data_IF_025000137724
#
_entry.id   IF_025000137724
#
_cell.length_a   1.000
_cell.length_b   1.000
_cell.length_c   1.000
_cell.angle_alpha   90.00
_cell.angle_beta   90.00
_cell.angle_gamma   90.00
#
_symmetry.space_group_name_H-M   'P 1'
#
loop_
_entity.id
_entity.type
_entity.pdbx_description
1 polymer ?
#
# COMPACT_ATOMS: atom_id res chain seq x y z
N UNK A 1 -12.05 18.48 0.01
CA UNK A 1 -11.68 19.23 -1.21
C UNK A 1 -9.58 18.47 -1.09
N UNK A 2 -9.39 18.27 -0.17
CA UNK A 2 -7.88 17.79 -0.30
C UNK A 2 -7.96 16.41 -0.61
N UNK A 3 -8.55 15.44 -0.30
CA UNK A 3 -8.67 13.91 -0.30
C UNK A 3 -9.14 13.73 -1.90
N UNK A 4 -9.68 15.01 -2.25
CA UNK A 4 -9.86 14.76 -4.44
C UNK A 4 -9.00 14.69 -5.29
N UNK A 5 -8.09 15.95 -4.42
CA UNK A 5 -6.85 16.54 -5.14
C UNK A 5 -5.34 15.44 -5.28
N UNK A 6 -5.45 14.52 -3.80
CA UNK A 6 -4.40 13.00 -4.27
C UNK A 6 -5.37 11.86 -4.50
N UNK A 7 -6.86 11.69 -5.09
CA UNK A 7 -7.19 11.06 -5.99
C UNK A 7 -6.63 10.86 -7.22
N UNK A 8 -7.05 12.56 -7.89
CA UNK A 8 -6.93 13.03 -8.91
C UNK A 8 -5.26 12.76 -9.56
N UNK A 9 -4.03 13.17 -8.35
CA UNK A 9 -3.11 13.19 -8.98
C UNK A 9 -2.61 11.38 -8.67
N UNK A 10 -2.98 10.28 -8.17
CA UNK A 10 -3.26 8.83 -8.08
C UNK A 10 -3.63 8.64 -9.93
N UNK A 11 -4.74 9.41 -10.02
CA UNK A 11 -5.29 9.02 -11.14
C UNK A 11 -4.69 9.19 -12.27
N UNK A 12 -3.86 10.05 -11.99
CA UNK A 12 -2.71 10.68 -13.19
C UNK A 12 -1.47 9.85 -13.25
N UNK A 13 -0.89 9.35 -12.21
CA UNK A 13 -0.04 8.29 -11.45
C UNK A 13 -0.65 7.00 -12.80
N UNK A 14 -1.46 6.69 -12.54
CA UNK A 14 -2.18 5.52 -13.49
C UNK A 14 -2.38 5.46 -14.61
N UNK A 15 -3.04 6.47 -15.28
CA UNK A 15 -3.28 6.79 -16.47
C UNK A 15 -2.50 7.55 -17.07
N UNK A 16 -0.46 7.55 -16.70
CA UNK A 16 0.15 8.24 -17.32
C UNK A 16 0.88 7.02 -18.23
N UNK A 17 2.26 7.30 -18.26
CA UNK A 17 3.07 6.18 -18.96
C UNK A 17 4.61 5.57 -18.41
N UNK A 18 4.32 6.10 -17.16
CA UNK A 18 6.20 6.22 -16.38
C UNK A 18 5.74 4.74 -15.21
N UNK A 19 6.61 4.40 -14.94
CA UNK A 19 6.59 3.58 -13.59
C UNK A 19 6.61 4.19 -12.79
N UNK A 20 6.09 3.94 -11.28
CA UNK A 20 7.14 4.81 -9.88
C UNK A 20 7.07 3.67 -9.42
N UNK A 21 8.05 3.94 -7.82
CA UNK A 21 7.78 3.28 -6.77
C UNK A 21 7.69 3.85 -5.96
N UNK A 22 6.65 3.24 -4.87
CA UNK A 22 5.98 3.67 -3.99
C UNK A 22 6.14 4.23 -2.72
N UNK A 23 6.53 5.40 -1.73
CA UNK A 23 7.38 4.89 -0.27
C UNK A 23 6.10 4.28 0.53
N UNK A 24 7.50 3.32 1.12
CA UNK A 24 6.61 2.35 2.35
C UNK A 24 6.27 3.01 3.31
N UNK A 25 4.91 3.25 3.72
CA UNK A 25 4.17 4.23 4.60
C UNK A 25 3.96 3.03 5.66
N UNK A 26 3.99 3.75 7.30
CA UNK A 26 3.20 3.04 8.15
C UNK A 26 2.74 3.81 9.23
N UNK A 27 2.86 4.76 9.52
CA UNK A 27 2.53 6.33 10.06
C UNK A 27 2.58 7.36 9.54
N UNK A 28 2.78 8.56 9.95
CA UNK A 28 2.26 9.68 9.67
C UNK A 28 3.70 10.44 9.44
N UNK A 29 4.75 9.57 10.60
CA UNK A 29 5.98 10.33 10.20
C UNK A 29 7.31 9.74 9.21
N UNK A 30 6.59 8.65 8.66
CA UNK A 30 6.93 7.98 7.84
C UNK A 30 6.62 8.15 6.47
N UNK A 31 5.25 8.67 6.18
CA UNK A 31 4.65 9.60 4.94
C UNK A 31 5.12 10.77 5.01
N UNK A 32 5.60 11.55 6.41
CA UNK A 32 5.68 12.57 5.53
C UNK A 32 7.76 12.85 5.34
N UNK A 33 8.05 11.96 5.86
CA UNK A 33 9.73 11.59 5.38
C UNK A 33 9.04 11.42 3.49
N UNK A 34 8.62 10.52 3.68
CA UNK A 34 8.08 10.05 2.03
C UNK A 34 7.91 11.24 0.89
N UNK A 35 7.13 11.97 1.71
CA UNK A 35 6.50 13.35 0.82
C UNK A 35 7.75 14.31 0.79
N UNK A 36 8.77 14.64 1.66
CA UNK A 36 9.65 15.11 1.69
C UNK A 36 10.72 15.39 0.96
N UNK A 37 10.91 13.55 0.62
CA UNK A 37 11.82 12.84 -0.34
C UNK A 37 11.30 13.11 -1.44
N UNK A 38 10.23 13.23 -1.94
CA UNK A 38 9.89 13.77 -3.24
C UNK A 38 9.28 12.24 -3.84
N UNK A 39 8.65 11.78 -3.12
CA UNK A 39 8.02 10.04 -3.43
C UNK A 39 6.60 10.70 -4.02
N UNK A 40 6.09 10.26 -5.04
CA UNK A 40 5.04 11.10 -5.95
C UNK A 40 4.00 9.97 -4.79
N UNK A 41 4.15 8.68 -4.13
CA UNK A 41 2.86 8.50 -3.59
C UNK A 41 3.33 7.79 -2.42
N UNK A 42 2.19 7.02 -1.67
CA UNK A 42 3.18 6.15 0.02
C UNK A 42 2.10 4.77 -0.41
N UNK A 43 2.70 3.96 0.07
CA UNK A 43 1.52 2.25 0.11
C UNK A 43 1.97 1.99 1.31
N UNK A 44 0.55 1.63 1.94
CA UNK A 44 0.44 1.09 3.29
C UNK A 44 -0.32 -0.14 3.17
N UNK A 45 0.73 -1.25 3.87
CA UNK A 45 0.15 -2.58 3.20
C UNK A 45 0.02 -2.81 4.72
N UNK A 46 -0.94 -4.40 4.57
CA UNK A 46 -1.44 -4.69 5.16
C UNK A 46 -0.47 -5.56 6.44
N UNK A 47 0.51 -6.31 5.79
CA UNK A 47 1.31 -6.74 6.59
C UNK A 47 2.20 -6.28 7.50
N UNK A 48 2.74 -4.68 6.98
CA UNK A 48 3.23 -3.40 8.27
C UNK A 48 2.04 -2.56 9.01
N UNK A 49 0.81 -3.54 8.40
CA UNK A 49 0.00 -2.51 9.78
C UNK A 49 -0.08 -3.87 10.64
N UNK A 50 -0.38 -4.90 10.38
CA UNK A 50 -0.12 -6.00 11.48
C UNK A 50 1.30 -5.76 12.73
N UNK A 51 2.47 -5.79 11.96
CA UNK A 51 3.28 -5.11 12.59
C UNK A 51 3.40 -4.40 13.74
N UNK A 52 2.86 -3.16 12.93
CA UNK A 52 2.70 -1.47 13.86
C UNK A 52 1.79 -1.54 14.68
N UNK A 53 0.08 -2.02 14.60
CA UNK A 53 -0.68 -2.10 15.31
C UNK A 53 -0.20 -2.85 16.40
N UNK A 54 -0.74 -4.40 15.75
CA UNK A 54 -0.44 -5.50 17.00
C UNK A 54 0.78 -5.98 17.13
N UNK A 55 2.26 -5.89 17.09
CA UNK A 55 3.26 -6.21 16.98
C UNK A 55 3.23 -7.95 16.66
N UNK A 56 2.30 -8.04 15.42
CA UNK A 56 2.01 -9.44 14.55
C UNK A 56 2.37 -9.72 13.58
N UNK A 57 2.93 -10.80 12.74
CA UNK A 57 3.40 -11.20 11.90
C UNK A 57 1.67 -11.65 11.20
N UNK A 58 1.85 -11.29 9.68
CA UNK A 58 0.77 -11.46 8.69
C UNK A 58 -0.09 -12.39 8.39
N UNK A 59 -0.78 -12.72 9.87
CA UNK A 59 -1.76 -13.68 9.46
C UNK A 59 -3.14 -13.30 9.37
N UNK A 60 -3.32 -12.14 8.61
CA UNK A 60 -5.06 -11.39 8.57
C UNK A 60 -5.78 -11.58 10.19
N UNK A 61 -4.71 -11.18 10.96
CA UNK A 61 -5.79 -11.39 12.83
C UNK A 61 -5.97 -9.76 12.92
N UNK A 62 -5.82 -8.76 11.88
CA UNK A 62 -5.59 -7.27 12.17
C UNK A 62 -7.44 -7.01 11.30
N UNK A 63 -7.69 -6.18 12.17
CA UNK A 63 -9.46 -5.41 12.16
C UNK A 63 -9.18 -4.95 11.17
N UNK A 64 -10.49 -4.53 10.10
CA UNK A 64 -10.77 -3.16 8.98
C UNK A 64 -10.81 -2.32 10.10
N UNK A 65 -10.96 -1.91 10.79
CA UNK A 65 -11.15 -1.00 12.30
C UNK A 65 -9.93 -0.14 12.40
N UNK A 66 -9.06 -1.34 12.91
CA UNK A 66 -7.62 -0.80 13.37
C UNK A 66 -7.14 -0.36 12.09
N UNK A 67 -7.21 -1.32 11.24
CA UNK A 67 -6.66 -0.58 9.85
C UNK A 67 -7.16 0.68 9.27
N UNK A 68 -8.21 1.08 8.84
CA UNK A 68 -9.03 2.11 8.96
C UNK A 68 -8.62 3.13 9.53
N UNK A 69 -8.35 2.91 10.69
CA UNK A 69 -7.78 3.90 11.78
C UNK A 69 -6.05 4.18 11.68
N UNK A 70 -5.44 3.28 11.56
CA UNK A 70 -4.25 4.03 10.88
C UNK A 70 -4.08 4.87 9.90
N UNK A 71 -4.74 3.96 8.52
CA UNK A 71 -4.81 5.06 7.46
C UNK A 71 -5.40 5.86 7.48
N UNK A 72 -6.53 6.47 8.45
CA UNK A 72 -6.73 7.78 8.53
C UNK A 72 -5.74 8.95 9.01
N UNK A 73 -4.97 8.08 9.72
CA UNK A 73 -3.64 8.70 10.71
C UNK A 73 -2.41 9.13 9.78
N UNK A 74 -2.45 8.35 8.65
CA UNK A 74 -1.59 8.13 7.61
C UNK A 74 -1.52 9.91 6.83
N UNK A 75 -3.26 9.43 6.27
CA UNK A 75 -3.68 10.07 5.16
C UNK A 75 -3.79 11.64 5.44
N UNK A 76 -4.30 11.74 6.63
CA UNK A 76 -4.75 13.08 7.39
C UNK A 76 -3.12 14.30 7.60
N UNK A 77 -2.15 13.13 7.45
CA UNK A 77 -0.91 13.77 8.25
C UNK A 77 0.14 13.87 6.88
N UNK A 78 -0.31 14.00 5.62
CA UNK A 78 0.62 14.40 4.35
C UNK A 78 -0.32 14.74 3.11
N UNK A 79 0.07 15.19 2.70
CA UNK A 79 -0.28 15.42 0.93
C UNK A 79 0.05 14.19 -0.33
N UNK A 80 0.50 13.10 0.21
CA UNK A 80 0.86 12.04 -1.07
C UNK A 80 -0.49 11.75 -0.80
N UNK A 81 -0.65 10.63 -1.89
CA UNK A 81 -1.76 9.67 -2.18
C UNK A 81 -1.43 8.89 -1.91
N UNK A 82 -2.26 8.17 -1.05
CA UNK A 82 -1.88 6.86 -0.30
C UNK A 82 -2.63 5.77 -0.81
N UNK A 83 -1.93 4.42 -1.46
CA UNK A 83 -2.16 3.26 -1.95
C UNK A 83 -2.57 2.43 -0.75
N UNK A 84 -3.30 1.96 -0.50
CA UNK A 84 -3.69 0.59 0.78
C UNK A 84 -3.55 -0.72 0.09
N UNK A 85 -3.51 -1.14 0.99
CA UNK A 85 -3.19 -3.16 0.56
C UNK A 85 -4.29 -3.29 1.80
N UNK A 86 -5.85 -3.35 1.20
CA UNK A 86 -6.96 -4.13 1.98
C UNK A 86 -7.19 -5.44 1.93
N UNK A 87 -6.08 -6.42 1.86
CA UNK A 87 -5.85 -7.60 1.75
C UNK A 87 -7.14 -8.33 1.36
N UNK A 88 -8.17 -9.81 1.20
CA UNK A 88 -9.13 -10.15 1.17
C UNK A 88 -10.49 -9.12 1.03
N UNK A 89 -10.57 -8.04 1.74
CA UNK A 89 -11.93 -7.21 1.56
C UNK A 89 -12.26 -7.61 3.42
N UNK A 90 -11.66 -8.27 3.84
CA UNK A 90 -12.28 -8.68 5.23
C UNK A 90 -13.41 -9.29 5.20
N UNK A 91 -13.60 -10.40 4.27
CA UNK A 91 -14.47 -11.45 4.30
C UNK A 91 -15.57 -11.29 2.93
N UNK A 92 -16.41 -11.41 2.87
CA UNK A 92 -17.11 -11.58 1.44
C UNK A 92 -17.28 -10.72 0.64
N UNK A 93 -18.51 -10.46 -0.63
CA UNK A 93 -18.51 -8.88 -1.09
C UNK A 93 -19.35 -8.21 0.33
N UNK A 94 -20.04 -8.63 0.48
CA UNK A 94 -20.54 -7.46 1.91
C UNK A 94 -19.91 -6.90 3.10
N UNK A 95 -18.56 -7.48 3.00
CA UNK A 95 -17.80 -7.08 3.92
C UNK A 95 -16.57 -5.98 3.52
N UNK A 96 -16.70 -6.53 1.66
CA UNK A 96 -16.11 -5.79 0.71
C UNK A 96 -16.37 -4.31 0.64
N UNK A 97 -18.00 -4.12 0.60
CA UNK A 97 -18.43 -2.86 0.68
C UNK A 97 -18.09 -2.20 2.10
N UNK A 98 -18.33 -2.31 2.79
CA UNK A 98 -17.90 -2.31 3.99
C UNK A 98 -16.53 -1.57 3.90
N UNK A 99 -15.48 -2.22 3.44
CA UNK A 99 -14.16 -1.81 3.60
C UNK A 99 -13.78 -0.65 2.90
N UNK A 100 -14.74 -0.50 1.71
CA UNK A 100 -14.55 0.48 0.70
C UNK A 100 -15.40 1.77 1.45
N UNK A 101 -15.92 1.46 1.83
CA UNK A 101 -16.61 2.97 2.86
C UNK A 101 -15.61 3.24 3.92
N UNK A 102 -15.12 2.30 4.67
CA UNK A 102 -14.34 2.56 5.76
C UNK A 102 -12.90 3.61 4.88
N UNK A 103 -12.43 2.73 4.19
CA UNK A 103 -11.06 3.26 3.68
C UNK A 103 -11.04 4.65 2.86
N UNK A 104 -12.58 4.81 1.88
CA UNK A 104 -12.82 5.99 1.39
C UNK A 104 -12.65 7.05 2.70
N UNK A 105 -13.35 6.79 3.33
CA UNK A 105 -13.86 8.14 4.87
C UNK A 105 -12.38 8.04 5.33
N UNK A 106 -11.53 7.26 5.03
CA UNK A 106 -10.13 7.23 5.69
C UNK A 106 -9.15 8.34 5.06
N UNK A 107 -9.64 8.75 3.80
CA UNK A 107 -9.03 9.54 3.00
C UNK A 107 -8.09 8.97 1.79
N UNK A 108 -7.93 7.45 1.95
CA UNK A 108 -7.12 6.89 0.54
C UNK A 108 -7.69 7.24 -0.42
N UNK A 109 -6.17 6.89 -1.59
CA UNK A 109 -6.72 7.38 -3.05
C UNK A 109 -6.69 5.93 -3.99
N UNK A 110 -6.08 5.36 -3.01
CA UNK A 110 -6.35 3.53 -3.89
C UNK A 110 -6.37 2.31 -2.92
N UNK A 111 -7.02 1.58 -3.29
CA UNK A 111 -6.66 0.02 -2.17
C UNK A 111 -6.63 -0.82 -3.66
N UNK A 112 -6.32 -2.00 -3.00
CA UNK A 112 -6.30 -3.42 -3.94
C UNK A 112 -7.22 -4.36 -2.67
N UNK A 113 -7.78 -5.20 -3.80
CA UNK A 113 -8.69 -6.24 -2.84
C UNK A 113 -8.18 -7.94 -3.74
N UNK A 114 -7.70 -8.37 -2.86
CA UNK A 114 -7.22 -9.95 -3.51
C UNK A 114 -8.48 -10.81 -3.38
N UNK A 115 -7.92 -12.14 -4.04
CA UNK A 115 -8.63 -13.15 -4.52
C UNK A 115 -7.53 -14.40 -3.83
N UNK A 116 -7.00 -14.61 -2.80
CA UNK A 116 -6.49 -15.32 -2.26
C UNK A 116 -7.66 -15.79 -0.81
N UNK A 117 -8.18 -16.84 -0.51
CA UNK A 117 -8.54 -17.30 0.43
C UNK A 117 -8.24 -16.92 2.04
N UNK A 118 -8.77 -16.15 2.45
CA UNK A 118 -8.37 -15.36 4.23
C UNK A 118 -9.53 -15.52 4.84
N UNK A 119 -9.21 -15.58 5.75
CA UNK A 119 -7.93 -16.24 6.79
C UNK A 119 -7.81 -17.67 6.26
N UNK A 120 -6.97 -18.32 6.39
CA UNK A 120 -6.46 -19.98 6.19
C UNK A 120 -7.83 -20.64 6.63
N UNK A 121 -8.11 -21.56 5.71
CA UNK A 121 -8.67 -22.42 6.60
C UNK A 121 -8.41 -23.61 7.57
N UNK A 122 -8.91 -23.79 8.57
CA UNK A 122 -8.39 -24.53 9.48
C UNK A 122 -7.58 -26.06 8.96
N UNK A 123 -7.10 -26.34 8.90
CA UNK A 123 -6.34 -28.00 8.37
C UNK A 123 -5.89 -27.57 6.89
N UNK A 124 -5.74 -26.63 6.32
CA UNK A 124 -5.14 -26.29 4.97
C UNK A 124 -3.74 -25.22 5.35
N UNK A 125 -2.60 -26.00 4.61
CA UNK A 125 -1.52 -25.26 4.92
C UNK A 125 -1.42 -24.54 3.50
N UNK A 126 -2.08 -24.98 2.55
CA UNK A 126 -1.21 -24.05 1.41
C UNK A 126 -2.29 -22.73 1.20
N UNK A 127 -1.70 -22.03 0.58
CA UNK A 127 -2.48 -20.35 -0.42
C UNK A 127 -3.33 -21.09 -1.31
N UNK A 128 -4.87 -21.06 -1.12
CA UNK A 128 -5.39 -20.84 -2.52
C UNK A 128 -6.05 -19.88 -2.86
N UNK A 129 -6.78 -19.80 -3.56
CA UNK A 129 -7.58 -18.49 -4.44
C UNK A 129 -9.23 -19.13 -3.93
N UNK A 130 -10.02 -18.37 -4.29
CA UNK A 130 -11.64 -17.99 -4.24
C UNK A 130 -11.81 -18.09 -5.44
N UNK A 131 -12.94 -18.49 -5.96
CA UNK A 131 -13.81 -19.15 -7.10
C UNK A 131 -13.23 -17.41 -8.02
N UNK A 132 -13.82 -17.70 -9.22
CA UNK A 132 -13.52 -16.51 -10.47
C UNK A 132 -14.86 -15.32 -10.32
N UNK A 133 -15.80 -16.48 -10.12
CA UNK A 133 -16.87 -15.61 -9.82
C UNK A 133 -17.32 -15.29 -8.57
N UNK A 134 -16.66 -15.56 -7.47
CA UNK A 134 -16.34 -14.71 -6.21
C UNK A 134 -15.98 -13.74 -6.51
N UNK A 135 -14.47 -13.32 -6.83
CA UNK A 135 -13.89 -12.68 -6.92
C UNK A 135 -14.31 -11.35 -7.90
N UNK A 136 -14.98 -11.89 -9.01
CA UNK A 136 -16.04 -10.90 -9.87
C UNK A 136 -16.86 -10.06 -8.93
N UNK A 137 -17.84 -11.26 -7.67
CA UNK A 137 -18.94 -10.78 -6.89
C UNK A 137 -18.08 -9.65 -5.64
N UNK A 138 -16.70 -9.62 -5.54
CA UNK A 138 -16.05 -8.83 -4.78
C UNK A 138 -15.54 -7.44 -5.14
N UNK A 139 -15.16 -7.45 -6.29
CA UNK A 139 -14.74 -6.01 -7.66
C UNK A 139 -16.17 -5.84 -7.92
N UNK A 140 -16.93 -5.92 -7.96
CA UNK A 140 -18.60 -5.19 -8.30
C UNK A 140 -19.02 -4.39 -7.21
N UNK A 141 -18.86 -5.01 -6.06
CA UNK A 141 -19.38 -4.39 -4.45
C UNK A 141 -18.12 -3.61 -4.43
N UNK A 142 -17.05 -3.77 -4.50
CA UNK A 142 -15.93 -2.70 -4.17
C UNK A 142 -16.28 -1.37 -4.99
N UNK A 143 -16.49 -1.54 -6.46
CA UNK A 143 -16.12 -0.85 -6.94
C UNK A 143 -17.86 -0.18 -6.91
N UNK A 144 -19.20 -0.44 -6.41
CA UNK A 144 -20.54 0.18 -5.96
C UNK A 144 -20.39 0.60 -5.19
N UNK A 145 -19.35 0.38 -4.08
CA UNK A 145 -19.36 1.07 -3.03
C UNK A 145 -18.67 2.49 -2.34
N UNK A 146 -17.85 2.39 -3.82
CA UNK A 146 -16.97 3.86 -3.97
C UNK A 146 -17.98 5.39 -4.12
N UNK A 147 -18.44 6.05 -3.53
CA UNK A 147 -18.97 7.40 -3.57
C UNK A 147 -18.21 8.21 -4.34
N UNK A 148 -16.80 8.89 -4.28
CA UNK A 148 -15.71 9.19 -5.02
C UNK A 148 -15.14 8.73 -6.60
N UNK A 149 -15.21 9.05 -7.55
CA UNK A 149 -14.86 8.38 -8.43
C UNK A 149 -13.77 8.08 -8.56
N UNK A 150 -13.12 9.06 -7.89
CA UNK A 150 -11.55 9.60 -8.46
C UNK A 150 -10.89 8.00 -7.09
N UNK A 151 -11.17 7.69 -6.02
CA UNK A 151 -11.00 6.48 -5.38
C UNK A 151 -10.69 5.18 -6.44
N UNK A 152 -9.36 4.74 -6.79
CA UNK A 152 -8.82 3.59 -7.07
C UNK A 152 -9.46 2.12 -6.73
N UNK A 153 -9.86 1.89 -7.56
CA UNK A 153 -10.05 0.21 -7.02
C UNK A 153 -8.85 -0.88 -7.69
N UNK A 154 -7.92 -2.10 -7.23
CA UNK A 154 -7.73 -2.52 -8.76
C UNK A 154 -7.71 -3.46 -7.27
N UNK A 155 -7.88 -4.90 -8.51
CA UNK A 155 -8.22 -6.36 -8.30
C UNK A 155 -6.90 -7.36 -8.30
N UNK A 156 -6.77 -7.08 -6.93
CA UNK A 156 -5.38 -8.05 -6.54
C UNK A 156 -5.06 -9.48 -6.99
N UNK A 157 -4.53 -10.12 -7.85
CA UNK A 157 -4.26 -11.51 -7.14
C UNK A 157 -2.65 -12.35 -7.38
N UNK A 158 -2.79 -13.82 -6.59
CA UNK A 158 -1.63 -14.19 -6.41
C UNK A 158 -1.42 -15.52 -7.12
N UNK A 159 -2.36 -15.64 -8.27
CA UNK A 159 -2.79 -16.48 -8.90
C UNK A 159 -1.38 -17.19 -9.78
N UNK A 160 -0.10 -16.25 -10.12
CA UNK A 160 0.79 -16.42 -10.66
C UNK A 160 1.52 -17.47 -10.07
N UNK A 161 1.96 -17.29 -8.70
CA UNK A 161 2.67 -18.45 -7.84
C UNK A 161 1.65 -19.41 -7.62
N UNK A 162 0.06 -19.27 -7.28
CA UNK A 162 -0.44 -20.63 -6.71
C UNK A 162 -1.40 -21.62 -7.96
N UNK A 163 -1.31 -20.84 -8.96
CA UNK A 163 -2.34 -21.58 -9.83
C UNK A 163 -1.30 -21.61 -11.01
N UNK A 164 -0.48 -20.52 -11.66
CA UNK A 164 0.38 -20.42 -12.92
C UNK A 164 0.17 -18.95 -13.80
N UNK A 165 0.85 -18.97 -14.52
CA UNK A 165 0.00 -17.59 -15.52
C UNK A 165 -0.99 -17.51 -16.17
N UNK A 166 -1.36 -18.70 -16.79
CA UNK A 166 -2.58 -18.69 -17.21
C UNK A 166 -3.91 -18.56 -16.54
N UNK A 167 -4.12 -18.89 -15.13
CA UNK A 167 -5.20 -18.65 -14.21
C UNK A 167 -5.22 -17.38 -13.80
N UNK A 168 -3.84 -16.75 -14.12
CA UNK A 168 -3.73 -14.82 -13.67
C UNK A 168 -4.35 -14.02 -14.97
N UNK A 169 -3.70 -14.67 -16.18
CA UNK A 169 -4.35 -13.86 -17.06
C UNK A 169 -6.13 -14.39 -17.27
N UNK A 170 -6.65 -15.26 -16.69
CA UNK A 170 -8.24 -15.49 -16.81
C UNK A 170 -8.85 -14.56 -15.85
N UNK A 171 -8.02 -14.41 -14.49
CA UNK A 171 -8.62 -13.79 -13.60
C UNK A 171 -8.72 -12.07 -13.53
N UNK A 172 -7.33 -11.72 -14.41
CA UNK A 172 -7.51 -10.33 -15.06
C UNK A 172 -8.33 -10.06 -16.11
N UNK A 173 -8.14 -10.57 -16.59
CA UNK A 173 -9.61 -10.80 -17.93
C UNK A 173 -11.08 -10.61 -17.38
N UNK A 174 -11.41 -11.35 -16.16
CA UNK A 174 -12.45 -11.46 -15.39
C UNK A 174 -12.75 -9.70 -14.13
N UNK A 175 -11.54 -9.39 -14.05
CA UNK A 175 -11.74 -8.12 -12.95
C UNK A 175 -11.82 -7.03 -14.00
N UNK A 176 -10.94 -6.85 -15.15
CA UNK A 176 -10.68 -6.18 -16.16
C UNK A 176 -12.73 -5.81 -16.51
N UNK A 177 -13.30 -7.27 -16.81
CA UNK A 177 -14.37 -6.87 -17.30
C UNK A 177 -15.59 -6.42 -16.43
N UNK A 178 -15.27 -6.74 -14.96
CA UNK A 178 -16.18 -6.38 -14.18
C UNK A 178 -16.07 -4.67 -13.68
N UNK A 179 -14.78 -4.40 -14.13
CA UNK A 179 -14.70 -2.92 -13.89
C UNK A 179 -13.79 -1.67 -13.13
N UNK A 180 -13.01 -3.16 -12.85
CA UNK A 180 -11.62 -2.46 -11.58
C UNK A 180 -11.13 -1.35 -12.64
N UNK A 181 -9.88 -0.55 -11.22
CA UNK A 181 -9.36 0.67 -12.08
C UNK A 181 -8.13 0.43 -12.83
N UNK A 182 -7.90 -0.88 -11.95
CA UNK A 182 -5.96 -1.35 -12.12
C UNK A 182 -5.98 -2.82 -11.78
N UNK A 183 -4.82 -3.52 -12.11
CA UNK A 183 -4.69 -5.17 -11.70
C UNK A 183 -3.02 -4.83 -11.21
N UNK A 184 -3.42 -5.94 -9.62
CA UNK A 184 -2.16 -6.05 -8.89
C UNK A 184 -2.00 -7.30 -8.75
N UNK A 185 -0.59 -7.70 -9.07
CA UNK A 185 0.36 -9.11 -9.13
C UNK A 185 1.21 -9.27 -8.09
N UNK A 186 1.11 -10.75 -7.85
CA UNK A 186 2.54 -10.86 -6.89
C UNK A 186 2.64 -12.05 -7.56
N UNK A 187 3.75 -12.00 -7.21
CA UNK A 187 4.43 -13.70 -7.50
C UNK A 187 5.08 -13.57 -9.26
N UNK A 188 4.75 -12.34 -9.74
CA UNK A 188 5.57 -12.21 -11.47
C UNK A 188 7.17 -11.82 -11.01
N UNK A 189 7.64 -13.29 -12.06
CA UNK A 189 9.31 -12.91 -11.33
C UNK A 189 9.81 -13.04 -12.53
N UNK A 190 9.19 -13.77 -13.72
CA UNK A 190 9.92 -12.62 -15.32
C UNK A 190 9.65 -12.17 -16.21
N UNK A 191 10.33 -12.16 -17.22
CA UNK A 191 9.46 -10.72 -18.21
C UNK A 191 8.77 -12.05 -18.86
N UNK A 192 9.08 -13.04 -19.18
CA UNK A 192 7.94 -13.22 -20.20
C UNK A 192 6.84 -13.39 -19.52
N UNK A 193 6.40 -13.80 -17.84
CA UNK A 193 5.04 -13.76 -17.18
C UNK A 193 4.72 -12.39 -17.40
N UNK A 194 5.09 -11.25 -17.47
CA UNK A 194 4.73 -10.03 -17.13
C UNK A 194 4.50 -9.16 -18.90
N UNK A 195 5.02 -10.07 -19.26
CA UNK A 195 5.01 -9.92 -21.27
C UNK A 195 2.90 -10.13 -21.40
N UNK A 196 3.07 -11.78 -20.78
CA UNK A 196 1.92 -12.19 -21.14
C UNK A 196 0.64 -11.71 -20.38
N UNK A 197 0.72 -11.37 -18.85
CA UNK A 197 0.15 -10.91 -18.17
C UNK A 197 -0.50 -9.37 -19.40
N UNK A 198 0.47 -8.63 -19.10
CA UNK A 198 0.36 -7.71 -20.11
C UNK A 198 -0.32 -7.22 -21.81
N UNK A 199 0.09 -8.22 -21.82
CA UNK A 199 -0.69 -8.45 -23.52
C UNK A 199 -2.10 -9.11 -23.56
N UNK A 200 -2.68 -9.41 -22.31
CA UNK A 200 -3.96 -9.73 -22.17
C UNK A 200 -5.20 -9.03 -21.43
N UNK A 201 -4.67 -7.47 -20.92
CA UNK A 201 -5.02 -6.69 -20.38
C UNK A 201 -4.71 -5.30 -21.28
N UNK A 202 -5.83 -4.18 -20.48
CA UNK A 202 -5.61 -3.19 -21.53
C UNK A 202 -5.64 -1.99 -19.99
N UNK A 203 -5.71 -2.76 -18.55
CA UNK A 203 -5.48 -1.97 -17.59
C UNK A 203 -4.09 -1.61 -17.38
N UNK A 204 -3.88 -0.65 -16.07
CA UNK A 204 -2.39 -0.57 -15.70
C UNK A 204 -2.42 -1.60 -14.79
N UNK A 205 -1.08 -1.83 -14.34
CA UNK A 205 -0.56 -3.29 -13.71
C UNK A 205 0.07 -2.39 -12.67
N UNK A 206 0.02 -2.99 -11.56
CA UNK A 206 0.75 -2.87 -9.97
C UNK A 206 1.36 -4.15 -9.97
N UNK A 207 2.66 -4.00 -9.54
CA UNK A 207 3.64 -5.37 -9.04
C UNK A 207 3.83 -5.58 -7.53
N UNK A 208 3.76 -6.21 -6.99
CA UNK A 208 4.56 -6.61 -5.58
C UNK A 208 5.53 -6.36 -5.50
N UNK A 209 6.52 -7.36 -4.92
CA UNK A 209 8.08 -7.26 -5.00
C UNK A 209 8.90 -7.67 -5.98
N UNK A 210 9.91 -6.88 -6.58
CA UNK A 210 10.21 -7.20 -7.30
C UNK A 210 11.39 -7.79 -7.63
N UNK A 211 11.67 -8.76 -8.56
CA UNK A 211 12.62 -9.61 -8.80
C UNK A 211 13.70 -8.40 -9.32
N UNK A 212 15.08 -9.22 -9.48
CA UNK A 212 16.45 -8.96 -10.26
C UNK A 212 16.37 -8.60 -11.63
N UNK A 213 15.28 -9.52 -12.59
CA UNK A 213 15.09 -9.53 -13.60
C UNK A 213 14.40 -8.53 -14.63
N UNK A 214 13.03 -8.11 -13.25
CA UNK A 214 12.07 -7.03 -13.34
C UNK A 214 12.49 -5.81 -13.06
N UNK A 215 13.75 -5.52 -12.08
CA UNK A 215 14.61 -4.20 -11.83
C UNK A 215 14.64 -3.03 -12.84
N UNK A 216 14.13 -3.30 -14.31
CA UNK A 216 13.91 -1.98 -14.89
C UNK A 216 12.55 -1.02 -15.21
N UNK A 217 12.71 0.04 -14.30
CA UNK A 217 11.56 0.85 -14.77
C UNK A 217 11.06 1.29 -16.28
N UNK A 218 12.55 1.13 -17.48
CA UNK A 218 11.68 1.51 -18.68
C UNK A 218 11.29 0.28 -19.02
N UNK A 219 11.18 -0.87 -18.71
CA UNK A 219 10.97 -1.90 -18.93
C UNK A 219 9.51 -2.19 -18.73
N UNK A 220 9.28 -2.14 -17.52
CA UNK A 220 8.28 -2.10 -16.56
C UNK A 220 7.22 -0.97 -17.07
N UNK A 221 7.52 0.05 -17.42
CA UNK A 221 6.42 1.37 -18.36
C UNK A 221 5.96 1.04 -19.82
N UNK A 222 7.02 0.38 -20.30
CA UNK A 222 6.36 -0.18 -21.61
C UNK A 222 5.28 -1.35 -21.70
N UNK A 223 5.28 -2.10 -20.69
CA UNK A 223 4.79 -3.38 -19.99
C UNK A 223 3.25 -2.60 -19.56
N UNK A 224 3.11 -1.55 -19.13
CA UNK A 224 1.92 -0.71 -18.54
C UNK A 224 1.87 -0.93 -17.35
N UNK A 225 3.06 -1.17 -16.30
CA UNK A 225 3.63 -1.31 -15.27
C UNK A 225 3.37 0.54 -14.61
N UNK A 226 2.38 1.02 -13.98
CA UNK A 226 2.37 1.91 -13.07
C UNK A 226 3.28 1.85 -11.90
N UNK A 227 2.90 1.09 -10.87
CA UNK A 227 3.44 0.86 -9.86
C UNK A 227 4.20 -0.14 -9.62
N UNK A 228 5.12 -0.26 -9.01
CA UNK A 228 5.97 -1.51 -8.54
C UNK A 228 6.46 -1.88 -7.37
N UNK A 229 6.38 -2.01 -6.64
CA UNK A 229 6.48 -1.82 -5.25
C UNK A 229 8.19 -2.94 -4.44
N UNK A 230 8.65 -1.92 -3.85
CA UNK A 230 9.99 -1.91 -3.26
C UNK A 230 9.91 -3.01 -1.75
N UNK A 231 8.90 -3.61 -1.61
CA UNK A 231 9.01 -4.09 -0.05
C UNK A 231 8.93 -2.90 1.02
N UNK A 232 9.17 -3.23 2.39
CA UNK A 232 8.98 -2.72 3.54
C UNK A 232 10.61 -2.52 4.07
N UNK A 233 11.27 -2.44 3.49
CA UNK A 233 12.47 -1.91 4.26
C UNK A 233 12.74 -0.56 5.06
N UNK A 234 12.01 0.51 4.86
CA UNK A 234 11.89 1.29 5.47
C UNK A 234 11.72 1.09 7.30
N UNK A 235 10.55 0.06 7.35
CA UNK A 235 10.29 -0.47 8.67
C UNK A 235 11.72 -0.86 9.15
N UNK A 236 11.93 -1.90 8.64
CA UNK A 236 12.62 -2.86 9.12
C UNK A 236 14.13 -2.21 9.45
N UNK A 237 14.37 -0.97 8.69
CA UNK A 237 15.51 -0.57 9.35
C UNK A 237 15.32 0.28 10.37
N UNK A 238 13.80 1.07 10.64
CA UNK A 238 13.46 1.32 11.64
C UNK A 238 13.35 0.35 13.16
N UNK A 239 12.82 -0.28 12.82
CA UNK A 239 13.06 -1.79 13.88
C UNK A 239 14.10 -1.76 14.36
N UNK A 240 15.54 -1.88 13.21
CA UNK A 240 16.88 -2.38 13.71
C UNK A 240 17.39 -1.40 14.53
N UNK A 241 16.73 0.25 14.16
CA UNK A 241 17.53 1.09 15.04
C UNK A 241 17.30 1.39 16.19
N UNK A 242 15.79 0.87 16.32
CA UNK A 242 15.46 1.05 18.02
C UNK A 242 15.73 0.04 18.80
N UNK A 243 16.52 -1.30 18.32
CA UNK A 243 16.95 -2.22 18.80
C UNK A 243 18.31 -1.99 19.38
N UNK A 244 19.22 -1.31 18.17
CA UNK A 244 20.30 -1.17 18.25
C UNK A 244 20.72 0.58 19.43
N UNK A 245 19.74 0.92 19.12
CA UNK A 245 19.83 2.15 20.10
C UNK A 245 19.67 1.41 21.73
N UNK A 246 18.10 1.11 21.74
CA UNK A 246 18.03 0.80 23.44
C UNK A 246 19.42 -0.62 24.10
N UNK A 247 19.93 -0.88 22.75
CA UNK A 247 20.99 -1.71 23.45
C UNK A 247 22.02 -1.21 23.74
N UNK A 248 22.37 -0.17 23.44
CA UNK A 248 23.66 0.44 23.55
C UNK A 248 23.28 1.30 24.41
N UNK A 249 21.95 1.81 25.12
CA UNK A 249 21.85 2.21 26.20
C UNK A 249 21.43 1.46 27.34
N UNK A 250 21.19 0.39 26.94
CA UNK A 250 21.35 -0.97 28.05
C UNK A 250 22.77 -1.47 28.28
N UNK A 251 23.73 -1.15 27.60
CA UNK A 251 24.93 -1.63 28.09
C UNK A 251 26.07 -0.26 28.54
N UNK A 252 25.24 0.87 28.98
CA UNK A 252 25.61 2.15 30.11
C UNK A 252 26.00 2.79 28.89
N UNK A 253 26.15 3.21 27.68
CA UNK A 253 25.81 4.35 26.80
C UNK A 253 24.94 5.82 27.34
N UNK A 254 25.77 6.49 27.31
CA UNK A 254 24.50 8.13 27.82
C UNK A 254 23.93 8.39 26.56
N UNK A 255 22.79 9.10 26.22
CA UNK A 255 22.25 9.48 25.53
C UNK A 255 22.71 10.36 24.96
N UNK A 256 23.48 11.76 25.20
CA UNK A 256 24.47 12.45 25.23
C UNK A 256 25.66 11.95 23.92
N UNK A 257 25.70 10.63 24.02
CA UNK A 257 27.12 10.15 23.43
C UNK A 257 26.13 9.31 22.02
N UNK A 258 24.84 9.57 21.88
CA UNK A 258 24.11 8.64 20.85
C UNK A 258 23.69 9.88 19.80
N UNK A 259 23.31 11.01 20.61
CA UNK A 259 22.58 12.25 20.07
C UNK A 259 23.52 13.22 19.18
N UNK A 260 24.71 12.50 18.96
CA UNK A 260 25.27 13.88 18.18
C UNK A 260 25.04 14.21 17.31
N UNK A 261 24.06 13.85 16.46
CA UNK A 261 23.72 14.67 15.09
C UNK A 261 22.41 15.50 15.21
N UNK A 262 22.91 17.13 14.96
CA UNK A 262 22.35 17.81 14.76
C UNK A 262 21.02 17.85 13.55
N UNK A 263 21.47 17.04 12.52
CA UNK A 263 20.47 16.86 11.36
C UNK A 263 19.66 15.63 11.77
N UNK A 264 19.37 15.01 13.02
CA UNK A 264 18.29 14.49 13.85
C UNK A 264 17.41 15.31 14.65
N UNK A 265 17.96 16.58 15.15
CA UNK A 265 16.69 18.22 15.44
C UNK A 265 16.43 18.10 14.62
N UNK A 266 16.85 18.96 12.83
CA UNK A 266 16.53 19.25 12.12
C UNK A 266 15.15 18.09 11.36
N UNK A 267 15.62 17.15 11.12
CA UNK A 267 14.55 16.23 10.67
C UNK A 267 13.86 15.89 11.64
N UNK A 268 13.82 15.99 12.52
CA UNK A 268 12.32 15.81 13.81
C UNK A 268 11.92 17.00 13.30
N UNK A 269 12.03 18.62 13.66
CA UNK A 269 11.54 19.55 13.31
C UNK A 269 10.45 19.73 11.95
N UNK A 270 11.62 19.04 10.87
CA UNK A 270 10.63 19.37 9.44
C UNK A 270 9.48 18.19 9.48
N UNK A 271 9.11 16.97 10.11
CA UNK A 271 8.61 15.66 9.98
C UNK A 271 7.49 15.90 10.90
N UNK A 272 7.51 16.43 12.35
CA UNK A 272 6.80 17.18 12.91
C UNK A 272 5.85 18.07 12.82
N UNK A 273 6.24 19.35 11.66
CA UNK A 273 6.15 20.30 11.38
C UNK A 273 6.33 21.63 12.07
N UNK A 274 7.35 21.79 13.27
CA UNK A 274 7.54 22.38 14.53
C UNK A 274 7.07 24.15 14.07
N UNK A 275 7.78 24.46 12.76
CA UNK A 275 7.36 25.44 12.59
C UNK A 275 5.78 26.13 12.35
N UNK A 276 5.14 25.32 11.81
CA UNK A 276 3.70 25.82 11.62
C UNK A 276 3.06 25.57 13.26
N UNK A 277 3.46 24.82 14.15
CA UNK A 277 2.71 24.67 15.30
C UNK A 277 3.62 26.43 16.51
N UNK A 278 4.80 26.51 15.92
CA UNK A 278 5.63 28.29 16.92
C UNK A 278 4.53 29.29 16.15
N UNK A 279 4.29 29.15 14.87
CA UNK A 279 3.38 30.58 13.84
C UNK A 279 2.11 30.20 14.77
N UNK A 280 1.55 29.29 14.53
CA UNK A 280 0.19 29.22 15.67
C UNK A 280 0.14 29.53 17.04
N UNK A 281 1.22 29.60 17.49
CA UNK A 281 1.67 29.59 18.66
C UNK A 281 1.56 30.97 19.38
N UNK A 282 2.31 32.06 18.20
CA UNK A 282 2.66 32.98 18.12
C UNK A 282 1.09 33.99 17.69
N UNK A 283 0.41 33.12 17.13
CA UNK A 283 -0.98 33.65 16.51
C UNK A 283 -2.11 33.45 17.19
N UNK A 284 -2.22 33.04 18.25
CA UNK A 284 -3.08 32.24 18.75
C UNK A 284 -2.97 32.15 20.63
N UNK A 285 -2.03 32.24 21.13
CA UNK A 285 -1.88 31.90 22.12
C UNK A 285 -0.71 33.55 22.70
N UNK A 286 0.09 34.15 22.09
CA UNK A 286 0.32 35.46 22.53
C UNK A 286 -0.10 36.94 21.74
#
# INVERSE_FOLDING_TARGET
>A
MLDNQKRTELRQIISGKECIHPGSVYDTISARIAENLGFEMGMFAGSIASAVILGAPDYIVLTLTEFANQARRICRGTNLPILVDADHGYGNALNVKRTVEELENAGVSALTIEDTLLPRSFGNGAATLISIDEGIGKMKSALSSRTDPGLVIAGRTSAVQISGTNEAIMRAQAYEAAGVDALFFTGITTRNQLKEVSESTRLPIMLGTLSEELNDRKYLSSMRVRIALQGHLPYIAGVKAVHDTLKKLRLGQTPKSLSKDKEYDEMMKNVTTEDNYNSWISEFME
#
